data_IF_585695596312
#
_entry.id   IF_585695596312
#
_cell.length_a   1.000
_cell.length_b   1.000
_cell.length_c   1.000
_cell.angle_alpha   90.00
_cell.angle_beta   90.00
_cell.angle_gamma   90.00
#
_symmetry.space_group_name_H-M   'P 1'
#
loop_
_entity.id
_entity.type
_entity.pdbx_description
1 polymer ?
#
# COMPACT_ATOMS: atom_id res chain seq x y z
N UNK A 1 4.24 -19.95 1.74
CA UNK A 1 3.11 -19.65 1.47
C UNK A 1 2.83 -20.50 0.38
N UNK A 2 1.33 -21.42 0.52
CA UNK A 2 1.18 -22.60 -0.37
C UNK A 2 0.05 -21.92 -0.86
N UNK A 3 -0.12 -21.62 -2.33
CA UNK A 3 -1.38 -21.17 -2.92
C UNK A 3 -2.38 -21.89 -3.15
N UNK A 4 -2.64 -22.63 -1.74
CA UNK A 4 -4.33 -23.63 -1.79
C UNK A 4 -5.32 -23.44 -1.14
N UNK A 5 -6.49 -23.93 -1.76
CA UNK A 5 -7.50 -23.43 -1.48
C UNK A 5 -7.88 -23.11 0.15
N UNK A 6 -7.17 -24.35 0.91
CA UNK A 6 -7.24 -24.47 2.38
C UNK A 6 -6.68 -23.06 2.97
N UNK A 7 -5.28 -22.84 2.50
CA UNK A 7 -5.08 -21.52 2.59
C UNK A 7 -5.77 -20.16 2.67
N UNK A 8 -6.87 -19.90 1.39
CA UNK A 8 -7.20 -18.66 1.30
C UNK A 8 -8.50 -19.11 2.42
N UNK A 9 -9.16 -20.25 3.11
CA UNK A 9 -9.99 -20.45 4.07
C UNK A 9 -9.36 -19.52 5.50
N UNK A 10 -7.82 -20.30 5.47
CA UNK A 10 -7.74 -19.80 7.05
C UNK A 10 -7.61 -18.22 6.77
N UNK A 11 -7.40 -17.54 5.46
CA UNK A 11 -6.78 -15.94 5.06
C UNK A 11 -8.31 -15.65 5.18
N UNK A 12 -9.60 -16.39 5.13
CA UNK A 12 -10.89 -15.43 5.68
C UNK A 12 -11.61 -15.61 6.95
N UNK A 13 -11.20 -16.80 7.43
CA UNK A 13 -11.38 -17.12 8.98
C UNK A 13 -10.24 -15.47 9.67
N UNK A 14 -9.13 -15.45 9.74
CA UNK A 14 -8.22 -14.52 9.90
C UNK A 14 -8.72 -12.89 9.77
N UNK A 15 -9.28 -12.81 8.48
CA UNK A 15 -10.09 -11.48 8.10
C UNK A 15 -11.20 -11.46 8.84
N UNK A 16 -11.97 -12.24 8.99
CA UNK A 16 -13.44 -11.98 9.94
C UNK A 16 -12.92 -11.90 11.60
N UNK A 17 -11.71 -12.71 12.04
CA UNK A 17 -11.73 -12.58 13.25
C UNK A 17 -11.07 -11.24 13.49
N UNK A 18 -10.42 -10.36 12.70
CA UNK A 18 -9.92 -9.12 12.91
C UNK A 18 -11.11 -7.82 12.92
N UNK A 19 -12.04 -8.30 11.73
CA UNK A 19 -13.44 -7.16 11.33
C UNK A 19 -14.04 -7.49 12.68
N UNK A 20 -14.13 -8.49 13.66
CA UNK A 20 -14.85 -8.95 14.82
C UNK A 20 -14.39 -7.84 16.24
N UNK A 21 -12.82 -7.64 15.64
CA UNK A 21 -12.02 -7.20 17.12
C UNK A 21 -12.03 -5.58 16.73
N UNK A 22 -11.81 -5.00 15.47
CA UNK A 22 -11.24 -3.68 15.56
C UNK A 22 -12.48 -2.86 14.25
N UNK A 23 -12.63 -1.78 14.06
CA UNK A 23 -13.24 -0.53 13.43
C UNK A 23 -12.47 -1.17 11.82
N UNK A 24 -13.16 -0.81 10.36
CA UNK A 24 -12.70 -0.26 9.79
C UNK A 24 -11.57 0.60 9.51
N UNK A 25 -11.90 1.34 10.21
CA UNK A 25 -10.46 2.36 10.33
C UNK A 25 -9.32 2.22 11.59
N UNK A 26 -9.96 1.69 12.57
CA UNK A 26 -8.30 1.10 13.08
C UNK A 26 -8.15 -0.09 11.97
N UNK A 27 -8.88 -0.99 11.44
CA UNK A 27 -7.99 -1.89 10.21
C UNK A 27 -7.24 -1.33 9.34
N UNK A 28 -7.68 0.00 8.81
CA UNK A 28 -7.04 0.62 7.69
C UNK A 28 -5.73 1.62 8.35
N UNK A 29 -5.82 2.05 9.46
CA UNK A 29 -4.46 3.03 10.48
C UNK A 29 -3.25 2.21 10.11
N UNK A 30 -3.81 0.90 10.86
CA UNK A 30 -2.86 -0.48 11.14
C UNK A 30 -2.25 -0.74 10.12
N UNK A 31 -2.84 -1.12 8.92
CA UNK A 31 -2.40 -1.43 7.25
C UNK A 31 -1.19 0.08 7.31
N UNK A 32 -2.11 1.17 7.32
CA UNK A 32 -1.03 1.96 6.72
C UNK A 32 0.36 2.41 7.43
N UNK A 33 0.22 2.00 8.77
CA UNK A 33 1.34 1.83 9.66
C UNK A 33 2.09 0.58 9.15
N UNK A 34 2.06 -0.73 8.73
CA UNK A 34 2.53 -1.43 8.63
C UNK A 34 2.93 -1.85 7.37
N UNK A 35 2.53 -1.44 6.58
CA UNK A 35 2.79 -1.69 4.60
C UNK A 35 3.75 -1.30 4.80
N UNK A 36 4.80 -2.07 3.57
CA UNK A 36 5.62 -2.34 3.31
C UNK A 36 5.75 -1.23 2.08
N UNK A 37 7.28 -0.38 2.09
CA UNK A 37 7.39 0.42 0.88
C UNK A 37 8.97 0.24 0.38
N UNK A 38 9.23 -0.84 0.49
CA UNK A 38 10.42 -1.16 0.01
C UNK A 38 12.18 -0.74 0.99
N UNK A 39 12.56 -1.73 0.55
CA UNK A 39 13.71 -1.37 1.90
C UNK A 39 13.63 -1.92 3.09
N UNK A 40 14.03 -1.05 4.49
CA UNK A 40 13.75 -1.29 5.40
C UNK A 40 12.32 -0.13 5.66
N UNK A 41 11.32 0.26 5.20
CA UNK A 41 10.16 1.55 4.62
C UNK A 41 9.18 0.30 5.27
N UNK A 42 8.66 0.73 6.49
CA UNK A 42 7.53 -0.32 6.91
C UNK A 42 6.21 1.57 7.36
N UNK A 43 5.55 1.44 6.33
CA UNK A 43 4.22 2.57 7.01
C UNK A 43 4.55 3.82 6.24
N UNK A 44 3.52 4.51 5.78
CA UNK A 44 3.01 5.64 4.85
C UNK A 44 4.10 6.55 5.30
N UNK A 45 4.06 7.05 6.49
CA UNK A 45 4.44 8.39 6.87
C UNK A 45 5.94 8.15 6.53
N UNK A 46 6.72 6.81 7.05
CA UNK A 46 8.03 6.78 6.93
C UNK A 46 8.97 6.95 5.15
N UNK A 47 7.41 5.97 4.71
CA UNK A 47 7.73 6.44 2.69
C UNK A 47 7.48 7.63 2.63
N UNK A 48 6.74 8.50 2.85
CA UNK A 48 6.31 9.47 2.75
C UNK A 48 7.28 10.41 2.55
N UNK A 49 7.71 10.52 3.71
CA UNK A 49 9.29 10.98 4.03
C UNK A 49 10.57 10.72 3.27
N UNK A 50 10.49 9.49 2.98
CA UNK A 50 11.81 8.56 2.58
C UNK A 50 11.94 9.41 1.34
N UNK A 51 11.07 8.96 0.01
CA UNK A 51 10.05 9.50 -1.13
C UNK A 51 10.49 10.85 -1.24
N UNK A 52 9.83 11.53 -1.05
CA UNK A 52 9.19 13.35 -1.10
C UNK A 52 9.45 14.46 -0.33
N UNK A 53 10.18 13.75 0.99
CA UNK A 53 10.92 15.10 1.89
C UNK A 53 9.41 15.24 2.92
N UNK A 54 8.02 14.84 2.63
CA UNK A 54 6.90 15.40 3.12
C UNK A 54 6.21 14.59 4.22
N UNK A 55 4.76 15.17 4.68
CA UNK A 55 4.24 14.68 5.92
C UNK A 55 3.18 14.09 4.61
N UNK A 56 2.72 13.19 5.33
CA UNK A 56 1.77 12.25 4.13
C UNK A 56 0.22 13.33 3.77
N UNK A 57 0.09 14.27 4.91
CA UNK A 57 -0.98 14.84 4.77
C UNK A 57 -1.01 16.05 3.76
N UNK A 58 0.33 15.92 3.35
CA UNK A 58 1.26 17.04 2.13
C UNK A 58 1.41 16.88 0.56
N UNK A 59 0.93 15.17 0.36
CA UNK A 59 1.34 14.82 -0.77
C UNK A 59 0.26 15.45 -1.81
N UNK A 60 0.66 15.67 -2.74
CA UNK A 60 0.08 15.52 -3.87
C UNK A 60 -0.69 13.96 -4.01
N UNK A 61 -1.80 14.56 -4.87
CA UNK A 61 -2.24 13.44 -5.41
C UNK A 61 -1.25 12.15 -5.71
N UNK A 62 -1.11 12.72 -6.88
CA UNK A 62 0.05 11.91 -8.04
C UNK A 62 1.16 10.90 -6.68
N UNK A 63 1.83 11.73 -5.88
CA UNK A 63 2.72 11.33 -4.97
C UNK A 63 1.77 9.98 -3.80
N UNK A 64 0.94 10.56 -3.75
CA UNK A 64 -0.50 9.59 -2.92
C UNK A 64 -0.60 8.18 -3.55
N UNK A 65 -0.85 7.97 -5.05
CA UNK A 65 -0.94 7.25 -5.96
C UNK A 65 0.42 6.40 -6.46
N UNK A 66 1.36 6.77 -6.09
CA UNK A 66 2.41 5.92 -6.23
C UNK A 66 2.64 5.42 -5.04
N UNK A 67 3.08 5.69 -3.78
CA UNK A 67 2.75 5.15 -2.39
C UNK A 67 1.38 4.41 -2.25
N UNK A 68 -0.05 4.48 -2.23
CA UNK A 68 -1.03 3.29 -2.69
C UNK A 68 -0.27 2.13 -3.79
N UNK A 69 0.19 2.01 -5.04
CA UNK A 69 1.08 1.20 -5.63
C UNK A 69 2.59 0.35 -5.29
N UNK A 70 3.18 0.98 -4.15
CA UNK A 70 4.08 0.10 -3.98
C UNK A 70 3.93 -0.85 -2.95
N UNK A 71 3.29 -1.07 -2.15
CA UNK A 71 2.94 -2.49 -1.43
C UNK A 71 2.35 -3.70 -1.71
N UNK A 72 2.42 -4.07 -3.42
CA UNK A 72 1.77 -4.88 -4.18
C UNK A 72 3.41 -5.54 -4.64
N UNK A 73 4.14 -4.71 -4.48
CA UNK A 73 5.29 -4.83 -5.04
C UNK A 73 6.71 -4.11 -4.67
N UNK A 74 6.93 -4.37 -3.61
CA UNK A 74 7.48 -3.21 -2.56
C UNK A 74 8.68 -3.13 -3.23
N UNK A 75 9.20 -4.14 -3.32
CA UNK A 75 11.17 -4.12 -4.09
C UNK A 75 10.98 -3.40 -5.43
N UNK A 76 10.36 -4.21 -6.70
CA UNK A 76 10.10 -4.20 -7.79
C UNK A 76 9.83 -2.72 -7.87
N UNK A 77 8.68 -1.55 -7.47
CA UNK A 77 8.59 -0.75 -7.58
C UNK A 77 8.95 0.47 -7.06
N UNK A 78 10.25 0.57 -6.62
CA UNK A 78 11.02 1.51 -5.60
C UNK A 78 10.99 2.36 -7.12
N UNK A 79 10.68 3.69 -6.71
CA UNK A 79 11.50 4.69 -7.31
C UNK A 79 12.37 5.32 -7.48
N UNK A 80 13.59 4.65 -6.38
CA UNK A 80 14.81 5.20 -6.63
C UNK A 80 15.35 4.21 -7.49
N UNK A 81 14.52 2.88 -7.38
CA UNK A 81 15.36 1.97 -8.18
C UNK A 81 14.99 1.52 -10.13
N UNK A 82 13.51 1.63 -9.79
CA UNK A 82 12.74 1.90 -11.40
C UNK A 82 11.99 2.20 -11.17
N UNK A 83 11.83 3.55 -11.85
CA UNK A 83 11.47 4.11 -12.20
C UNK A 83 10.26 4.46 -12.74
N UNK A 84 10.25 3.61 -14.26
CA UNK A 84 9.22 3.82 -15.02
C UNK A 84 8.20 2.31 -14.82
N UNK A 85 8.56 1.20 -13.94
CA UNK A 85 7.58 0.73 -13.00
C UNK A 85 6.89 1.41 -12.39
N UNK A 86 7.82 1.96 -11.08
CA UNK A 86 6.80 3.17 -10.48
C UNK A 86 5.74 3.87 -11.13
N UNK A 87 6.12 4.60 -12.27
CA UNK A 87 5.57 5.69 -12.60
C UNK A 87 4.14 4.30 -13.46
N UNK A 88 4.44 3.56 -13.87
CA UNK A 88 3.77 2.79 -14.94
C UNK A 88 2.60 2.08 -13.11
N UNK A 89 2.83 2.37 -12.24
CA UNK A 89 1.94 1.84 -11.05
C UNK A 89 1.55 2.96 -10.78
N UNK A 90 1.87 3.78 -10.78
CA UNK A 90 1.44 4.71 -10.07
C UNK A 90 0.08 5.73 -10.96
N UNK A 91 0.42 5.51 -12.38
CA UNK A 91 -0.57 5.19 -13.42
C UNK A 91 -2.02 4.56 -13.37
N UNK A 92 -1.91 3.31 -13.33
CA UNK A 92 -2.76 2.84 -12.87
C UNK A 92 -3.74 3.12 -11.56
N UNK A 93 -3.03 3.17 -10.68
CA UNK A 93 -3.74 4.02 -9.49
C UNK A 93 -4.68 5.45 -9.59
N UNK A 94 -4.37 6.24 -10.41
CA UNK A 94 -4.48 7.20 -11.21
C UNK A 94 -6.04 6.94 -12.09
N UNK A 95 -5.68 5.65 -12.92
CA UNK A 95 -6.81 5.62 -13.57
C UNK A 95 -8.25 4.99 -13.11
N UNK A 96 -7.27 4.49 -12.13
CA UNK A 96 -8.89 3.73 -11.09
C UNK A 96 -9.62 4.69 -10.07
N UNK A 97 -8.67 5.57 -10.02
CA UNK A 97 -9.29 6.87 -8.82
C UNK A 97 -10.17 7.45 -9.71
N UNK A 98 -10.20 7.77 -10.83
CA UNK A 98 -10.83 8.87 -12.02
C UNK A 98 -11.91 7.66 -12.49
N UNK A 99 -11.93 6.56 -12.72
CA UNK A 99 -12.92 5.23 -13.12
C UNK A 99 -14.06 5.34 -11.64
N UNK A 100 -13.48 5.47 -10.41
CA UNK A 100 -14.19 5.28 -9.00
C UNK A 100 -15.04 6.30 -8.87
N UNK A 101 -14.95 7.69 -9.62
CA UNK A 101 -15.51 8.92 -9.47
C UNK A 101 -14.84 9.42 -8.04
#
# INVERSE_FOLDING_TARGET
>A
DSRSLGSKLKQMLRAMQIERRFSKQEILERYLTLAPYGGNLEGVRAASLAYFGKEPKRLTVSEAALLVALPQLPERRRPDRNLDIAHAARDRVLTRMVSAG
#
